data_IF_130103719895
#
_entry.id   IF_130103719895
#
_cell.length_a   1.000
_cell.length_b   1.000
_cell.length_c   1.000
_cell.angle_alpha   90.00
_cell.angle_beta   90.00
_cell.angle_gamma   90.00
#
_symmetry.space_group_name_H-M   'P 1'
#
loop_
_entity.id
_entity.type
_entity.pdbx_description
1 polymer ?
#
# COMPACT_ATOMS: atom_id res chain seq x y z
N UNK A 1 75.02 -12.54 -85.07
CA UNK A 1 73.74 -12.04 -85.17
C UNK A 1 73.01 -11.46 -84.46
N UNK A 2 72.74 -10.73 -83.40
CA UNK A 2 72.07 -9.81 -81.80
C UNK A 2 70.75 -9.86 -82.27
N UNK A 3 69.97 -10.21 -81.63
CA UNK A 3 68.54 -9.57 -80.94
C UNK A 3 67.94 -9.38 -79.75
N UNK A 4 68.70 -8.49 -78.83
CA UNK A 4 68.16 -8.20 -77.68
C UNK A 4 66.60 -8.01 -77.31
N UNK A 5 66.21 -9.11 -76.23
CA UNK A 5 64.88 -8.68 -75.80
C UNK A 5 64.60 -7.79 -74.54
N UNK A 6 64.07 -6.80 -74.74
CA UNK A 6 63.91 -5.84 -73.67
C UNK A 6 62.40 -7.07 -72.72
N UNK A 7 63.03 -6.70 -71.43
CA UNK A 7 62.18 -7.38 -70.29
C UNK A 7 61.65 -6.22 -69.67
N UNK A 8 60.34 -5.78 -69.74
CA UNK A 8 59.81 -4.73 -69.25
C UNK A 8 59.37 -5.21 -67.68
N UNK A 9 60.33 -4.60 -66.66
CA UNK A 9 59.81 -5.23 -65.54
C UNK A 9 58.04 -4.26 -65.16
N UNK A 10 57.06 -5.22 -65.14
CA UNK A 10 55.92 -4.57 -64.44
C UNK A 10 55.53 -4.89 -63.24
N UNK A 11 56.35 -3.61 -62.06
CA UNK A 11 56.39 -3.70 -60.82
C UNK A 11 54.80 -4.08 -60.23
N UNK A 12 54.32 -4.99 -59.66
CA UNK A 12 52.49 -4.78 -59.37
C UNK A 12 53.12 -4.24 -58.09
N UNK A 13 52.32 -3.37 -57.79
CA UNK A 13 51.78 -2.62 -56.45
C UNK A 13 50.72 -2.82 -55.96
N UNK A 14 50.97 -4.10 -55.05
CA UNK A 14 50.16 -4.33 -54.41
C UNK A 14 49.68 -3.55 -52.96
N UNK A 15 48.32 -2.25 -53.54
CA UNK A 15 47.72 -1.64 -52.14
C UNK A 15 46.87 -2.24 -51.63
N UNK A 16 47.99 -2.55 -50.06
CA UNK A 16 47.00 -3.39 -49.26
C UNK A 16 45.91 -2.09 -48.81
N UNK A 17 44.85 -2.59 -49.16
CA UNK A 17 43.71 -1.73 -48.46
C UNK A 17 43.63 -2.28 -47.19
N UNK A 18 44.17 -1.79 -46.09
CA UNK A 18 43.95 -2.33 -44.83
C UNK A 18 42.28 -1.38 -44.19
N UNK A 19 41.31 -2.21 -44.63
CA UNK A 19 39.89 -1.63 -44.20
C UNK A 19 40.01 -1.89 -42.59
N UNK A 20 40.07 -0.93 -42.21
CA UNK A 20 39.83 -0.97 -40.39
C UNK A 20 38.16 -0.96 -40.31
N UNK A 21 37.77 -1.99 -39.86
CA UNK A 21 36.18 -2.60 -39.63
C UNK A 21 36.63 -1.42 -38.38
N UNK A 22 36.03 -0.28 -38.38
CA UNK A 22 35.60 -0.41 -36.66
C UNK A 22 34.27 -0.79 -36.36
N UNK A 23 34.49 -1.81 -35.50
CA UNK A 23 33.74 -2.62 -34.72
C UNK A 23 32.57 -1.73 -33.60
N UNK A 24 31.58 -1.06 -34.36
CA UNK A 24 31.15 -0.35 -33.33
C UNK A 24 29.77 -1.08 -32.76
N UNK A 25 30.87 -1.80 -31.54
CA UNK A 25 30.33 -2.69 -30.46
C UNK A 25 29.21 -2.18 -30.12
N UNK A 26 27.85 -2.87 -30.55
CA UNK A 26 26.57 -2.24 -30.33
C UNK A 26 26.03 -1.95 -28.58
N UNK A 27 25.84 -1.12 -28.11
CA UNK A 27 26.04 -1.41 -27.08
C UNK A 27 25.19 -2.36 -26.33
N UNK A 28 26.36 -3.52 -25.41
CA UNK A 28 24.92 -4.15 -24.86
C UNK A 28 24.18 -3.75 -24.43
N UNK A 29 22.95 -3.39 -24.17
CA UNK A 29 21.99 -3.05 -23.77
C UNK A 29 21.70 -4.56 -22.33
N UNK A 30 22.42 -4.49 -21.16
CA UNK A 30 21.83 -4.83 -20.16
C UNK A 30 20.72 -5.50 -20.15
N UNK A 31 19.87 -6.92 -19.99
CA UNK A 31 18.28 -6.58 -20.04
C UNK A 31 18.18 -5.73 -18.81
N UNK A 32 16.56 -5.19 -18.98
CA UNK A 32 16.09 -4.32 -18.07
C UNK A 32 15.82 -5.23 -16.52
N UNK A 33 16.31 -4.18 -15.69
CA UNK A 33 16.38 -4.53 -14.38
C UNK A 33 14.46 -4.61 -14.45
N UNK A 34 13.84 -5.59 -13.68
CA UNK A 34 12.41 -6.15 -13.68
C UNK A 34 12.33 -6.17 -12.44
N UNK A 35 11.21 -5.06 -11.83
CA UNK A 35 10.56 -4.99 -10.71
C UNK A 35 9.28 -5.58 -10.73
N UNK A 36 9.07 -6.67 -10.21
CA UNK A 36 7.59 -7.86 -9.77
C UNK A 36 7.05 -6.50 -8.23
N UNK A 37 6.11 -5.99 -9.13
CA UNK A 37 5.18 -4.84 -8.28
C UNK A 37 3.59 -5.67 -7.80
N UNK A 38 3.58 -6.29 -6.75
CA UNK A 38 2.30 -7.08 -6.08
C UNK A 38 1.26 -5.88 -5.64
N UNK A 39 0.08 -6.18 -5.56
CA UNK A 39 -1.24 -5.91 -5.32
C UNK A 39 -2.01 -6.55 -4.79
N UNK A 40 -2.71 -6.27 -4.09
CA UNK A 40 -4.07 -6.75 -3.83
C UNK A 40 -5.62 -6.67 -4.49
N UNK A 41 -5.12 -5.44 -5.19
CA UNK A 41 -6.54 -4.98 -6.25
C UNK A 41 -6.43 -5.46 -7.54
N UNK A 42 -7.96 -5.74 -7.87
CA UNK A 42 -8.48 -6.05 -9.40
C UNK A 42 -7.15 -5.10 -10.49
N UNK A 43 -7.22 -5.25 -11.09
CA UNK A 43 -6.55 -4.39 -12.59
C UNK A 43 -7.63 -3.11 -13.30
N UNK A 44 -8.48 -2.63 -12.59
CA UNK A 44 -9.12 -1.69 -12.51
C UNK A 44 -8.25 -0.27 -12.47
N UNK A 45 -8.52 0.56 -13.22
CA UNK A 45 -7.98 2.04 -13.51
C UNK A 45 -8.74 3.07 -12.89
N UNK A 46 -10.38 2.52 -12.47
CA UNK A 46 -10.88 3.43 -11.32
C UNK A 46 -10.54 3.57 -10.07
N UNK A 47 -10.43 2.27 -9.35
CA UNK A 47 -9.48 1.79 -8.57
C UNK A 47 -8.21 2.48 -7.91
N UNK A 48 -7.92 3.10 -7.13
CA UNK A 48 -6.89 3.93 -6.83
C UNK A 48 -6.05 3.69 -6.91
N UNK A 49 -5.78 2.32 -6.01
CA UNK A 49 -4.20 2.02 -5.93
C UNK A 49 -3.57 1.28 -7.34
N UNK A 50 -4.53 0.67 -8.00
CA UNK A 50 -3.83 0.17 -9.46
C UNK A 50 -4.17 1.11 -10.44
N UNK A 51 -5.09 2.31 -10.52
CA UNK A 51 -4.78 3.76 -10.85
C UNK A 51 -3.04 4.04 -10.75
N UNK A 52 -2.40 3.88 -9.63
CA UNK A 52 -1.32 4.81 -8.73
C UNK A 52 -0.67 3.72 -9.26
N UNK A 53 -0.40 2.29 -9.63
CA UNK A 53 0.50 1.49 -10.16
C UNK A 53 0.72 1.41 -11.21
N UNK A 54 -0.48 1.54 -12.10
CA UNK A 54 0.15 2.18 -13.67
C UNK A 54 0.68 3.14 -13.46
N UNK A 55 0.35 4.41 -12.76
CA UNK A 55 1.01 5.52 -13.13
C UNK A 55 2.49 5.56 -12.65
N UNK A 56 3.12 4.64 -11.61
CA UNK A 56 4.29 4.77 -11.43
C UNK A 56 5.52 3.74 -12.74
N UNK A 57 4.41 2.73 -13.23
CA UNK A 57 5.30 1.72 -14.42
C UNK A 57 5.30 2.57 -15.12
N UNK A 58 4.40 3.39 -15.62
CA UNK A 58 4.27 4.33 -17.16
C UNK A 58 5.19 4.92 -16.84
N UNK A 59 5.55 6.36 -15.19
CA UNK A 59 6.50 6.99 -15.11
C UNK A 59 8.22 6.31 -15.29
N UNK A 60 8.02 5.04 -14.52
CA UNK A 60 9.41 4.47 -14.46
C UNK A 60 10.13 4.21 -16.04
N UNK A 61 9.28 3.41 -17.11
CA UNK A 61 9.45 2.86 -18.11
C UNK A 61 9.62 4.08 -18.92
N UNK A 62 9.01 5.21 -19.00
CA UNK A 62 9.17 6.49 -19.58
C UNK A 62 10.50 7.31 -19.82
N UNK A 63 10.84 7.70 -18.46
CA UNK A 63 12.07 8.25 -18.22
C UNK A 63 13.66 7.46 -17.49
N UNK A 64 13.01 5.71 -17.75
CA UNK A 64 14.69 4.78 -17.58
C UNK A 64 14.49 3.80 -18.49
N UNK A 65 13.95 4.03 -20.41
CA UNK A 65 13.93 3.20 -21.14
C UNK A 65 14.99 2.20 -21.57
N UNK A 66 14.54 0.96 -21.36
CA UNK A 66 15.47 -0.23 -21.49
C UNK A 66 16.86 -0.60 -19.85
N UNK A 67 16.24 0.34 -18.83
CA UNK A 67 17.23 -0.08 -17.82
C UNK A 67 15.98 0.03 -16.62
N UNK A 68 14.71 0.10 -16.66
CA UNK A 68 13.64 -0.60 -15.87
C UNK A 68 12.88 -1.08 -16.38
N UNK A 69 12.09 -1.91 -15.96
CA UNK A 69 10.80 -2.26 -16.58
C UNK A 69 9.96 -2.41 -15.02
N UNK A 70 8.92 -2.35 -14.78
CA UNK A 70 7.83 -2.75 -13.89
C UNK A 70 6.62 -3.79 -14.35
N UNK A 71 6.74 -4.54 -13.78
CA UNK A 71 5.95 -6.24 -13.75
C UNK A 71 4.62 -6.04 -13.27
N UNK A 72 3.84 -5.46 -13.16
CA UNK A 72 2.27 -5.14 -12.47
C UNK A 72 1.69 -6.60 -11.76
N UNK A 73 1.83 -7.43 -10.80
CA UNK A 73 0.71 -8.52 -10.59
C UNK A 73 -0.60 -8.02 -9.30
N UNK A 74 -1.18 -7.60 -9.94
CA UNK A 74 -2.86 -7.34 -9.11
C UNK A 74 -3.15 -9.03 -8.26
N UNK A 75 -4.60 -8.82 -7.96
CA UNK A 75 -5.78 -9.46 -7.22
C UNK A 75 -4.80 -10.49 -6.75
N UNK A 76 -4.03 -10.14 -6.10
CA UNK A 76 -2.84 -11.19 -4.80
C UNK A 76 -2.68 -12.25 -6.31
N UNK A 77 -1.48 -12.44 -6.98
CA UNK A 77 -1.31 -13.23 -8.31
C UNK A 77 0.06 -13.82 -7.37
N UNK A 78 0.71 -13.40 -6.99
CA UNK A 78 1.64 -13.47 -6.22
C UNK A 78 1.82 -13.61 -4.25
N UNK A 79 0.53 -14.20 -4.36
CA UNK A 79 0.11 -15.00 -2.59
C UNK A 79 -0.91 -13.39 -2.08
N UNK A 80 -1.32 -14.09 -0.94
CA UNK A 80 -2.05 -13.00 -0.30
C UNK A 80 -1.25 -11.89 0.27
N UNK A 81 -1.36 -10.66 1.22
CA UNK A 81 -1.04 -9.76 1.20
C UNK A 81 0.13 -9.73 2.26
N UNK A 82 0.36 -10.67 3.21
CA UNK A 82 1.50 -11.50 3.83
C UNK A 82 2.02 -11.70 3.62
N UNK A 83 1.85 -13.01 2.47
CA UNK A 83 3.31 -13.25 1.68
C UNK A 83 3.85 -12.48 0.70
N UNK A 84 3.34 -11.55 0.10
CA UNK A 84 3.67 -10.34 -0.43
C UNK A 84 4.70 -9.69 0.07
N UNK A 85 4.40 -9.52 2.04
CA UNK A 85 5.17 -9.00 2.89
C UNK A 85 6.83 -9.50 2.36
N UNK A 86 6.54 -10.74 3.14
CA UNK A 86 7.45 -11.96 3.03
C UNK A 86 8.27 -12.12 2.09
N UNK A 87 7.63 -12.19 0.83
CA UNK A 87 8.09 -12.30 -0.50
C UNK A 87 9.15 -11.05 -0.36
N UNK A 88 8.60 -10.24 -0.33
CA UNK A 88 9.22 -8.24 -0.73
C UNK A 88 10.48 -8.16 0.41
N UNK A 89 10.60 -8.89 1.77
CA UNK A 89 11.27 -8.94 3.00
C UNK A 89 12.57 -10.05 2.54
N UNK A 90 12.12 -11.01 1.79
CA UNK A 90 13.48 -12.11 1.61
C UNK A 90 13.73 -11.44 -0.01
N UNK A 91 13.21 -10.46 -0.94
CA UNK A 91 13.60 -10.29 -2.08
C UNK A 91 13.17 -11.23 -3.60
N UNK A 92 12.59 -11.96 -2.86
CA UNK A 92 11.52 -12.76 -4.11
C UNK A 92 10.67 -12.26 -4.99
N UNK A 93 10.10 -11.07 -4.22
CA UNK A 93 9.34 -9.91 -4.60
C UNK A 93 9.74 -8.66 -4.15
N UNK A 94 10.25 -7.73 -5.59
CA UNK A 94 11.12 -6.32 -5.49
C UNK A 94 9.97 -5.76 -4.69
N UNK A 95 8.90 -5.25 -5.06
CA UNK A 95 7.75 -4.26 -4.49
C UNK A 95 6.52 -5.06 -3.76
N UNK A 96 5.74 -4.40 -3.41
CA UNK A 96 4.53 -4.54 -3.00
C UNK A 96 3.72 -3.46 -2.18
N UNK A 97 2.57 -3.72 -2.68
CA UNK A 97 1.65 -1.96 -2.26
C UNK A 97 -0.02 -2.73 -1.83
N UNK A 98 -0.15 -2.86 -0.38
CA UNK A 98 -0.84 -3.54 0.27
C UNK A 98 -1.26 -2.58 1.52
N UNK A 99 -2.52 -2.95 1.96
CA UNK A 99 -2.83 -2.68 3.33
C UNK A 99 -2.22 -2.73 4.38
N UNK A 100 -2.00 -1.80 5.92
CA UNK A 100 -1.41 -1.89 6.66
C UNK A 100 -1.28 -3.11 7.65
N UNK A 101 -2.50 -3.63 7.33
CA UNK A 101 -2.92 -4.90 8.67
C UNK A 101 -2.36 -5.52 8.71
N UNK A 102 -1.93 -6.40 7.63
CA UNK A 102 -0.81 -7.40 7.66
C UNK A 102 0.59 -7.14 8.15
N UNK A 103 1.19 -6.05 7.91
CA UNK A 103 2.20 -5.35 8.31
C UNK A 103 2.42 -5.56 10.00
N UNK A 104 1.53 -5.92 10.74
CA UNK A 104 2.15 -6.01 12.46
C UNK A 104 2.36 -7.19 12.78
N UNK A 105 2.14 -7.79 11.49
CA UNK A 105 2.94 -9.57 12.25
C UNK A 105 4.10 -9.27 12.10
N UNK A 106 4.80 -8.23 11.12
CA UNK A 106 6.17 -8.46 10.73
C UNK A 106 7.26 -7.17 11.74
N UNK A 107 6.23 -6.18 11.63
CA UNK A 107 6.71 -4.55 12.55
C UNK A 107 5.65 -4.04 13.24
N UNK A 108 5.95 -4.54 15.08
CA UNK A 108 4.91 -4.73 15.88
C UNK A 108 4.52 -3.08 15.73
N UNK A 109 5.26 -2.27 15.70
CA UNK A 109 4.98 -0.40 16.09
C UNK A 109 4.33 -0.13 15.39
N UNK A 110 4.35 -0.77 14.46
CA UNK A 110 2.42 -0.28 13.43
C UNK A 110 1.26 0.00 13.92
N UNK A 111 1.01 -0.95 14.84
CA UNK A 111 -0.15 -1.08 15.61
C UNK A 111 -0.22 0.41 16.06
N UNK A 112 0.33 1.29 16.37
CA UNK A 112 0.03 2.57 17.14
C UNK A 112 -0.81 3.15 15.81
N UNK A 113 -0.64 3.35 14.70
CA UNK A 113 -1.65 3.72 13.66
C UNK A 113 -2.79 2.71 13.61
N UNK A 114 -3.00 1.88 14.26
CA UNK A 114 -4.78 1.56 14.60
C UNK A 114 -5.37 2.06 15.98
N UNK A 115 -4.98 3.02 16.24
CA UNK A 115 -5.31 3.58 17.79
C UNK A 115 -7.12 3.98 17.22
N UNK A 116 -7.90 3.84 17.81
CA UNK A 116 -9.46 4.50 17.27
C UNK A 116 -9.52 5.47 17.67
N UNK A 117 -9.98 6.50 16.26
CA UNK A 117 -9.80 8.03 16.54
C UNK A 117 -9.05 8.43 16.12
N UNK A 118 -7.31 8.27 16.16
CA UNK A 118 -6.05 8.91 16.11
C UNK A 118 -6.38 10.28 15.16
N UNK A 119 -6.74 10.66 13.94
CA UNK A 119 -7.27 11.17 13.30
C UNK A 119 -8.19 11.94 13.27
N UNK A 120 -8.62 12.80 12.88
CA UNK A 120 -10.00 13.81 12.72
C UNK A 120 -10.53 14.11 11.65
N UNK A 121 -9.34 13.77 10.29
CA UNK A 121 -9.34 13.98 8.92
C UNK A 121 -8.35 13.72 7.96
N UNK A 122 -8.32 13.56 6.61
CA UNK A 122 -7.35 12.91 6.18
C UNK A 122 -6.37 13.73 6.04
N UNK A 123 -6.47 15.14 6.24
CA UNK A 123 -5.19 16.56 5.72
C UNK A 123 -4.59 16.29 7.44
N UNK A 124 -5.11 15.97 8.20
CA UNK A 124 -3.98 15.66 9.74
C UNK A 124 -3.32 14.07 9.31
N UNK A 125 -4.28 13.21 9.15
CA UNK A 125 -3.80 12.05 8.14
C UNK A 125 -2.22 12.26 7.51
N UNK A 126 -2.90 12.82 6.61
CA UNK A 126 -1.80 12.87 5.49
C UNK A 126 -0.24 13.92 6.41
N UNK A 127 -0.58 14.93 7.05
CA UNK A 127 0.20 15.97 7.76
C UNK A 127 1.20 14.84 8.60
N UNK A 128 0.71 14.24 9.22
CA UNK A 128 1.14 13.12 10.57
C UNK A 128 2.14 12.36 9.69
N UNK A 129 1.59 11.71 8.62
CA UNK A 129 1.92 10.00 7.70
C UNK A 129 3.26 10.82 7.31
N UNK A 130 3.31 11.69 6.56
CA UNK A 130 4.01 12.19 5.67
C UNK A 130 5.33 13.35 6.59
N UNK A 131 5.18 13.44 7.69
CA UNK A 131 5.67 14.01 8.90
C UNK A 131 6.72 13.50 8.95
N UNK A 132 7.26 14.40 9.99
CA UNK A 132 8.99 13.70 11.04
C UNK A 132 8.56 11.61 11.85
N UNK A 133 7.15 12.01 11.86
CA UNK A 133 6.62 10.86 12.76
C UNK A 133 7.13 9.51 11.68
N UNK A 134 5.93 9.59 10.80
CA UNK A 134 5.98 8.79 9.82
C UNK A 134 7.06 8.36 9.15
N UNK A 135 7.74 9.42 8.98
CA UNK A 135 9.46 9.21 8.61
C UNK A 135 10.16 8.10 9.69
N UNK A 136 10.20 8.57 11.01
CA UNK A 136 10.52 8.00 11.91
C UNK A 136 9.95 6.64 12.18
N UNK A 137 8.75 5.89 11.77
CA UNK A 137 8.22 4.66 12.15
C UNK A 137 8.36 4.14 11.08
N UNK A 138 8.62 4.26 9.68
CA UNK A 138 8.95 3.80 8.22
C UNK A 138 10.35 3.40 8.38
N UNK A 139 11.29 4.66 8.83
CA UNK A 139 12.52 3.87 8.69
C UNK A 139 13.23 2.96 9.72
N UNK A 140 12.36 3.04 11.29
CA UNK A 140 12.78 1.71 12.12
C UNK A 140 12.09 0.60 11.35
N UNK A 141 10.83 0.58 10.93
CA UNK A 141 10.55 -0.52 10.28
C UNK A 141 11.70 -1.42 9.26
N UNK A 142 12.11 -0.40 8.41
CA UNK A 142 13.23 -0.40 7.19
C UNK A 142 14.34 -1.32 8.40
N UNK A 143 14.72 -0.74 8.81
CA UNK A 143 15.92 -1.38 10.40
C UNK A 143 15.61 -2.53 10.77
N UNK A 144 14.32 -2.52 10.97
CA UNK A 144 14.32 -4.36 11.43
C UNK A 144 13.65 -5.32 10.62
N UNK A 145 13.44 -4.76 9.80
CA UNK A 145 12.67 -5.84 8.45
C UNK A 145 13.37 -5.98 7.47
N UNK A 146 14.02 -5.01 7.20
CA UNK A 146 14.83 -4.74 6.19
C UNK A 146 13.80 -4.89 4.61
N UNK A 147 12.41 -3.96 5.15
CA UNK A 147 11.55 -3.47 3.68
C UNK A 147 11.57 -1.85 3.76
N UNK A 148 11.79 -1.21 2.97
CA UNK A 148 11.38 0.21 2.87
C UNK A 148 10.02 0.65 2.67
N UNK A 149 10.14 1.69 3.20
CA UNK A 149 8.57 2.70 2.23
C UNK A 149 9.35 3.57 1.80
N UNK A 150 8.99 3.77 0.33
CA UNK A 150 8.96 4.71 -0.45
C UNK A 150 8.05 5.57 -0.37
N UNK A 151 7.40 5.29 0.20
CA UNK A 151 5.71 6.39 0.55
C UNK A 151 4.27 5.78 1.00
N UNK A 152 3.90 6.39 0.97
CA UNK A 152 1.96 6.21 2.06
C UNK A 152 1.24 6.40 1.07
N UNK A 153 0.49 5.80 0.47
CA UNK A 153 -1.03 5.94 -0.03
C UNK A 153 -1.58 6.10 1.03
N UNK A 154 -3.23 6.27 0.23
CA UNK A 154 -4.19 6.74 1.18
C UNK A 154 -5.85 4.87 0.90
N UNK A 155 -5.78 4.68 2.26
CA UNK A 155 -7.01 3.58 2.49
C UNK A 155 -8.34 4.65 2.46
N UNK A 156 -8.39 5.32 3.59
CA UNK A 156 -9.22 6.07 3.66
C UNK A 156 -9.79 5.51 5.17
N UNK A 157 -10.40 6.36 5.84
CA UNK A 157 -11.17 6.31 7.21
C UNK A 157 -12.23 4.97 7.28
N UNK A 158 -12.33 3.89 8.07
CA UNK A 158 -12.82 2.79 7.77
C UNK A 158 -14.28 3.43 9.09
N UNK A 159 -15.33 2.29 8.25
CA UNK A 159 -16.60 2.49 8.57
C UNK A 159 -16.85 0.95 8.58
N UNK A 160 -17.98 0.57 10.03
CA UNK A 160 -18.44 -1.03 9.89
C UNK A 160 -19.50 -1.18 8.93
N UNK A 161 -19.56 -1.89 8.25
CA UNK A 161 -20.52 -2.57 7.50
C UNK A 161 -21.09 -3.89 8.11
N UNK A 162 -22.25 -3.89 7.81
CA UNK A 162 -22.76 -5.24 8.34
C UNK A 162 -23.91 -6.01 6.96
N UNK A 163 -24.15 -6.96 6.88
CA UNK A 163 -25.14 -7.83 6.63
C UNK A 163 -26.46 -7.43 6.56
N UNK A 164 -27.02 -8.05 7.94
CA UNK A 164 -28.53 -8.18 8.02
C UNK A 164 -29.15 -7.44 9.04
N UNK A 165 -27.65 -6.84 10.17
CA UNK A 165 -28.44 -5.79 11.23
C UNK A 165 -27.75 -4.46 10.95
N UNK A 166 -28.18 -3.23 11.39
CA UNK A 166 -27.82 -1.77 11.42
C UNK A 166 -27.01 -1.55 12.31
N UNK A 167 -25.58 -1.00 12.46
CA UNK A 167 -25.33 -0.12 13.62
C UNK A 167 -25.78 0.85 13.93
N UNK A 168 -25.95 0.86 14.81
CA UNK A 168 -26.19 2.70 15.32
C UNK A 168 -25.93 3.30 16.65
N UNK A 169 -25.30 2.11 17.22
CA UNK A 169 -24.80 2.43 18.79
C UNK A 169 -23.86 1.67 19.15
N UNK A 170 -23.34 1.74 20.64
CA UNK A 170 -22.12 0.43 20.66
C UNK A 170 -23.05 -0.58 21.30
N UNK A 171 -24.10 -0.35 21.18
CA UNK A 171 -24.77 -1.64 22.06
C UNK A 171 -25.31 -2.96 20.93
N UNK A 172 -25.28 -1.98 19.45
CA UNK A 172 -25.91 -3.12 18.53
C UNK A 172 -24.50 -4.05 18.23
N UNK A 173 -23.25 -3.61 18.69
CA UNK A 173 -22.18 -4.27 17.97
C UNK A 173 -22.22 -5.45 18.99
N UNK A 174 -23.28 -5.28 19.86
CA UNK A 174 -22.88 -6.82 20.74
C UNK A 174 -23.21 -8.50 20.03
N UNK A 175 -22.61 -9.25 20.34
CA UNK A 175 -22.45 -10.97 19.27
C UNK A 175 -22.19 -10.63 18.33
N UNK A 176 -21.78 -9.51 17.67
CA UNK A 176 -21.85 -9.48 15.86
C UNK A 176 -20.31 -10.28 15.72
N UNK A 177 -19.88 -11.40 14.86
CA UNK A 177 -18.85 -11.67 14.47
C UNK A 177 -18.96 -10.70 12.97
N UNK A 178 -17.12 -9.54 13.48
CA UNK A 178 -16.91 -8.87 12.48
C UNK A 178 -15.44 -9.43 11.77
N UNK A 179 -15.24 -8.93 10.91
CA UNK A 179 -14.11 -9.33 9.92
C UNK A 179 -13.57 -8.00 10.14
N UNK A 180 -12.31 -7.88 10.53
CA UNK A 180 -11.29 -7.57 10.43
C UNK A 180 -9.98 -7.32 9.37
N UNK A 181 -8.64 -6.74 9.60
CA UNK A 181 -7.38 -6.97 8.73
C UNK A 181 -6.50 -7.83 9.67
N UNK A 182 -5.78 -8.83 9.34
CA UNK A 182 -4.94 -9.67 10.39
C UNK A 182 -3.93 -8.63 11.30
N UNK A 183 -4.83 -7.86 11.95
CA UNK A 183 -3.85 -6.74 12.87
C UNK A 183 -4.57 -6.62 14.08
N UNK A 184 -3.70 -7.03 15.43
CA UNK A 184 -4.20 -7.27 16.63
C UNK A 184 -4.50 -6.35 17.22
N UNK A 185 -4.44 -4.76 17.04
CA UNK A 185 -5.18 -3.73 17.46
C UNK A 185 -6.77 -3.85 16.92
N UNK A 186 -7.22 -3.71 15.97
CA UNK A 186 -8.54 -4.02 15.21
C UNK A 186 -8.97 -4.82 15.52
N UNK A 187 -7.99 -6.06 16.00
CA UNK A 187 -9.12 -7.15 16.58
C UNK A 187 -9.66 -6.56 18.20
N UNK A 188 -9.09 -6.00 18.82
CA UNK A 188 -8.93 -4.79 20.14
C UNK A 188 -9.89 -4.24 20.28
N UNK A 189 -9.93 -2.94 18.85
CA UNK A 189 -11.06 -2.06 18.77
C UNK A 189 -12.23 -2.91 18.89
N UNK A 190 -12.57 -4.01 18.06
CA UNK A 190 -13.97 -4.49 17.86
C UNK A 190 -14.15 -5.51 18.82
N UNK A 191 -13.09 -6.06 19.57
CA UNK A 191 -13.78 -6.42 21.01
C UNK A 191 -14.05 -5.87 22.04
N UNK A 192 -13.84 -4.38 21.87
CA UNK A 192 -13.74 -3.23 22.96
C UNK A 192 -15.46 -2.56 22.92
N UNK A 193 -15.67 -2.77 21.54
CA UNK A 193 -16.92 -2.50 20.80
C UNK A 193 -18.15 -3.91 21.36
N UNK A 194 -17.86 -5.08 22.21
CA UNK A 194 -18.56 -5.98 22.76
C UNK A 194 -18.74 -7.12 21.19
N UNK A 195 -17.97 -6.71 19.89
CA UNK A 195 -18.32 -7.53 19.36
C UNK A 195 -17.05 -8.80 18.90
N UNK A 196 -16.95 -9.65 18.17
CA UNK A 196 -16.39 -11.03 17.91
C UNK A 196 -15.55 -10.22 16.91
N UNK A 197 -14.12 -10.49 16.83
CA UNK A 197 -13.39 -9.90 15.51
C UNK A 197 -13.22 -11.38 14.73
N UNK A 198 -12.96 -11.46 13.66
CA UNK A 198 -12.97 -12.46 12.89
C UNK A 198 -11.27 -11.97 11.58
N UNK A 199 -10.25 -12.61 12.05
CA UNK A 199 -9.43 -11.84 11.25
C UNK A 199 -9.26 -12.50 9.65
N UNK A 200 -10.12 -11.86 8.75
CA UNK A 200 -9.63 -12.91 7.57
C UNK A 200 -8.90 -12.20 6.45
N UNK A 201 -7.70 -12.86 5.53
CA UNK A 201 -7.08 -12.28 4.80
C UNK A 201 -8.03 -11.71 3.23
N UNK A 202 -7.63 -10.52 2.99
CA UNK A 202 -8.58 -9.52 1.93
C UNK A 202 -8.93 -10.19 0.75
N UNK A 203 -8.67 -11.43 -0.10
CA UNK A 203 -9.22 -11.71 -1.33
C UNK A 203 -10.21 -13.20 -0.20
N UNK A 204 -10.42 -12.99 0.88
CA UNK A 204 -11.31 -14.03 1.32
C UNK A 204 -12.81 -13.27 1.71
N UNK A 205 -12.66 -11.97 1.53
CA UNK A 205 -13.44 -11.48 2.94
C UNK A 205 -15.11 -11.25 1.90
N UNK A 206 -15.01 -11.06 0.92
CA UNK A 206 -16.10 -10.86 0.15
C UNK A 206 -16.96 -12.37 0.40
N UNK A 207 -16.46 -13.96 -0.02
CA UNK A 207 -16.85 -15.17 0.23
C UNK A 207 -17.13 -15.18 1.67
N UNK A 208 -16.51 -14.75 2.56
CA UNK A 208 -16.86 -14.95 4.16
C UNK A 208 -18.49 -14.31 4.46
N UNK A 209 -18.08 -13.20 3.70
CA UNK A 209 -19.59 -11.94 3.80
C UNK A 209 -20.65 -12.80 2.96
N UNK A 210 -20.47 -13.38 2.27
CA UNK A 210 -21.51 -13.73 1.29
C UNK A 210 -22.23 -15.04 1.69
N UNK A 211 -21.16 -16.34 2.60
CA UNK A 211 -21.46 -17.09 3.05
C UNK A 211 -22.00 -17.13 4.39
N UNK A 212 -22.24 -15.91 5.40
CA UNK A 212 -22.11 -15.42 6.34
C UNK A 212 -21.76 -15.84 7.29
N UNK A 213 -20.25 -16.16 7.27
CA UNK A 213 -19.05 -16.58 8.51
C UNK A 213 -19.04 -15.28 9.44
N UNK A 214 -19.22 -14.60 8.67
CA UNK A 214 -19.17 -12.91 9.70
C UNK A 214 -20.53 -12.31 8.97
N UNK A 215 -20.83 -11.65 10.03
CA UNK A 215 -22.02 -11.02 9.64
C UNK A 215 -21.97 -8.98 9.63
N UNK A 216 -20.38 -8.56 9.28
CA UNK A 216 -19.97 -7.62 8.88
C UNK A 216 -18.33 -7.52 8.83
N UNK A 217 -18.40 -6.40 8.44
CA UNK A 217 -16.72 -6.34 8.46
C UNK A 217 -16.63 -4.33 8.40
N UNK A 218 -15.08 -3.97 8.36
CA UNK A 218 -15.13 -2.89 8.41
C UNK A 218 -13.95 -2.34 7.32
N UNK A 219 -14.30 -0.79 6.81
CA UNK A 219 -13.87 -0.86 5.23
C UNK A 219 -13.60 0.44 4.33
N UNK A 220 -13.16 1.32 4.02
CA UNK A 220 -13.33 2.82 3.72
C UNK A 220 -14.38 2.41 2.71
N UNK A 221 -15.15 3.57 2.61
CA UNK A 221 -16.20 3.97 1.47
C UNK A 221 -15.72 3.26 -0.04
N UNK A 222 -14.93 3.71 -0.26
CA UNK A 222 -14.27 3.50 -1.46
C UNK A 222 -13.88 2.10 -2.24
N UNK A 223 -13.71 1.56 -0.78
CA UNK A 223 -13.43 0.04 -1.04
C UNK A 223 -14.56 -0.59 -1.22
N UNK A 224 -15.67 -0.35 -0.58
CA UNK A 224 -17.21 -0.89 -0.30
C UNK A 224 -17.95 -0.56 -1.63
N UNK A 225 -17.44 0.62 -2.08
CA UNK A 225 -18.32 1.00 -3.72
C UNK A 225 -17.58 0.07 -4.78
N UNK A 226 -15.85 0.18 -4.98
CA UNK A 226 -15.62 -0.21 -6.11
C UNK A 226 -15.17 -1.59 -5.73
N UNK A 227 -15.31 -2.45 -5.17
CA UNK A 227 -14.96 -4.10 -4.73
C UNK A 227 -16.70 -4.25 -4.82
N UNK A 228 -17.84 -3.82 -5.18
CA UNK A 228 -19.36 -4.16 -4.82
C UNK A 228 -19.54 -5.21 -3.69
N UNK A 229 -18.80 -4.73 -2.50
CA UNK A 229 -19.04 -5.29 -1.10
C UNK A 229 -20.66 -4.75 -1.09
N UNK A 230 -21.53 -3.75 -1.51
CA UNK A 230 -23.18 -3.51 -1.18
C UNK A 230 -23.86 -5.10 -1.91
N UNK A 231 -23.37 -6.20 -2.82
CA UNK A 231 -24.18 -6.99 -2.59
C UNK A 231 -24.00 -7.53 -1.77
N UNK A 232 -22.93 -7.52 -0.64
CA UNK A 232 -23.25 -8.94 0.42
C UNK A 232 -22.99 -8.01 1.63
N UNK A 233 -23.16 -6.62 1.60
CA UNK A 233 -23.77 -6.06 3.23
C UNK A 233 -24.31 -5.08 2.55
N UNK A 234 -25.31 -4.59 3.65
CA UNK A 234 -26.60 -3.54 3.20
C UNK A 234 -26.42 -2.21 4.13
N UNK A 235 -26.04 -2.25 5.42
CA UNK A 235 -25.92 -1.00 6.02
C UNK A 235 -24.31 -0.83 6.52
N UNK A 236 -24.13 0.15 6.78
CA UNK A 236 -22.73 1.29 7.11
C UNK A 236 -23.23 2.53 8.15
N UNK A 237 -22.75 2.40 9.22
CA UNK A 237 -22.54 3.45 9.94
C UNK A 237 -20.85 4.34 9.61
N UNK A 238 -21.27 5.39 9.52
CA UNK A 238 -20.28 6.78 9.07
C UNK A 238 -19.28 6.66 10.31
N UNK A 239 -18.64 5.77 11.02
CA UNK A 239 -18.10 6.48 11.90
C UNK A 239 -16.74 6.47 12.39
N UNK A 240 -16.17 6.27 11.09
CA UNK A 240 -14.48 6.76 10.78
C UNK A 240 -13.98 6.24 12.26
N UNK A 241 -13.84 4.77 12.70
CA UNK A 241 -13.31 4.49 14.17
C UNK A 241 -11.74 4.70 13.09
N UNK A 242 -10.98 4.57 12.78
CA UNK A 242 -9.47 4.41 11.83
C UNK A 242 -9.63 4.92 10.26
N UNK A 243 -8.25 5.69 10.37
CA UNK A 243 -7.57 5.98 9.47
C UNK A 243 -6.61 4.61 9.17
N UNK A 244 -7.14 4.60 7.38
CA UNK A 244 -5.85 3.15 7.19
C UNK A 244 -5.08 3.71 6.19
N UNK A 245 -4.20 3.51 5.93
CA UNK A 245 -2.81 3.91 4.74
C UNK A 245 -2.59 2.17 4.15
N UNK A 246 -1.50 2.79 2.86
CA UNK A 246 -1.40 1.69 2.21
C UNK A 246 0.02 2.31 1.71
N UNK A 247 1.21 1.34 2.50
CA UNK A 247 2.78 2.16 2.33
C UNK A 247 3.27 1.12 0.44
N UNK A 248 3.65 1.41 0.25
CA UNK A 248 4.43 1.41 -0.93
C UNK A 248 5.70 0.88 -0.39
N UNK A 249 6.15 -0.46 -0.62
CA UNK A 249 7.02 -1.28 0.27
C UNK A 249 7.99 -2.01 -1.07
N UNK A 250 9.08 -1.74 -0.78
CA UNK A 250 10.32 -2.01 -1.83
C UNK A 250 11.24 -3.13 0.00
N UNK A 251 11.66 -3.86 -1.04
CA UNK A 251 12.90 -4.37 -0.30
C UNK A 251 14.44 -3.92 -0.80
N UNK A 252 14.90 -3.55 0.68
CA UNK A 252 15.92 -2.54 1.25
C UNK A 252 17.22 -2.98 -0.51
N UNK A 253 17.56 -3.86 0.49
CA UNK A 253 18.57 -4.64 -0.53
C UNK A 253 18.48 -3.98 -1.86
N UNK A 254 17.46 -4.81 -2.54
CA UNK A 254 17.28 -4.71 -3.86
C UNK A 254 17.09 -3.06 -4.24
N UNK A 255 16.51 -2.32 -3.47
CA UNK A 255 16.92 -0.57 -3.39
C UNK A 255 18.55 -0.09 -3.41
N UNK A 256 18.72 -0.41 -2.98
CA UNK A 256 20.53 -0.50 -2.59
C UNK A 256 21.47 -1.11 -3.68
N UNK A 257 20.74 -1.50 -4.61
CA UNK A 257 21.58 -2.18 -5.61
C UNK A 257 21.22 -1.56 -6.64
N UNK A 258 20.52 -0.67 -6.78
CA UNK A 258 19.91 0.47 -8.10
C UNK A 258 21.04 1.35 -8.31
N UNK A 259 21.42 1.77 -9.46
CA UNK A 259 22.32 2.60 -9.36
C UNK A 259 21.63 4.08 -8.91
N UNK A 260 21.98 5.34 -8.06
CA UNK A 260 21.75 6.18 -7.46
C UNK A 260 20.72 7.41 -8.03
N UNK A 261 20.93 6.82 -9.60
CA UNK A 261 19.96 7.57 -10.46
C UNK A 261 18.52 6.87 -10.42
N UNK A 262 19.01 5.77 -10.66
CA UNK A 262 17.51 4.73 -10.47
C UNK A 262 17.31 4.76 -9.30
N UNK A 263 17.51 4.67 -7.90
CA UNK A 263 17.06 5.03 -6.68
C UNK A 263 15.97 6.38 -6.50
N UNK A 264 16.42 7.35 -6.77
CA UNK A 264 16.49 8.94 -6.80
C UNK A 264 14.86 8.49 -7.99
N UNK A 265 15.09 8.05 -9.02
CA UNK A 265 13.75 8.22 -10.06
C UNK A 265 12.83 7.21 -9.28
N UNK A 266 12.41 6.38 -8.91
CA UNK A 266 11.32 5.58 -7.59
C UNK A 266 11.09 5.88 -6.86
N UNK A 267 11.98 7.26 -6.21
CA UNK A 267 11.22 7.87 -5.20
C UNK A 267 10.54 8.95 -6.06
N UNK A 268 11.39 9.86 -7.24
CA UNK A 268 10.66 10.83 -7.16
C UNK A 268 9.13 10.24 -8.58
N UNK A 269 8.95 8.70 -8.99
CA UNK A 269 7.61 8.17 -9.27
C UNK A 269 6.61 7.89 -8.28
N UNK A 270 7.12 7.35 -7.41
CA UNK A 270 6.80 6.94 -6.03
C UNK A 270 5.16 8.91 -5.67
N UNK A 271 6.51 9.95 -5.79
CA UNK A 271 5.43 11.10 -5.10
C UNK A 271 4.45 11.17 -6.44
N UNK A 272 5.16 11.25 -7.57
CA UNK A 272 3.88 11.45 -8.67
C UNK A 272 2.74 10.01 -8.46
N UNK A 273 3.02 8.95 -8.42
CA UNK A 273 2.13 7.87 -7.62
C UNK A 273 1.27 7.97 -6.75
N UNK A 274 1.21 8.34 -5.75
CA UNK A 274 0.88 9.43 -4.18
C UNK A 274 -0.04 10.08 -4.51
N UNK A 275 0.22 10.92 -5.60
CA UNK A 275 -0.59 12.29 -5.58
C UNK A 275 -1.42 11.86 -6.42
N UNK A 276 -1.54 10.83 -7.74
CA UNK A 276 -2.81 10.72 -8.37
C UNK A 276 -3.37 9.24 -7.32
N UNK A 277 -3.09 8.22 -6.56
CA UNK A 277 -3.81 7.64 -6.09
C UNK A 277 -4.61 8.20 -4.93
N UNK A 278 -4.01 9.51 -4.47
CA UNK A 278 -4.80 10.05 -3.19
C UNK A 278 -5.92 10.87 -3.90
N UNK A 279 -5.67 11.76 -5.07
CA UNK A 279 -6.45 12.35 -5.72
C UNK A 279 -7.24 11.45 -6.41
N UNK A 280 -7.70 10.10 -6.90
CA UNK A 280 -8.54 9.23 -7.11
C UNK A 280 -9.24 8.37 -5.95
N UNK A 281 -8.63 8.39 -4.55
CA UNK A 281 -9.31 8.04 -3.30
C UNK A 281 -10.40 8.75 -3.05
N UNK A 282 -10.03 10.38 -2.92
CA UNK A 282 -10.49 11.10 -1.74
C UNK A 282 -12.36 11.12 -3.04
N UNK A 283 -11.93 10.72 -4.81
CA UNK A 283 -12.83 10.92 -5.37
C UNK A 283 -14.02 10.01 -5.13
N UNK A 284 -12.94 8.65 -4.97
CA UNK A 284 -14.25 7.83 -5.09
C UNK A 284 -14.47 7.71 -3.90
N UNK A 285 -14.31 8.30 -2.56
CA UNK A 285 -14.96 8.58 -1.43
C UNK A 285 -16.15 9.19 -1.40
N UNK A 286 -15.91 10.31 -2.08
CA UNK A 286 -16.68 11.34 -2.54
C UNK A 286 -18.79 11.36 -3.17
N UNK A 287 -17.76 10.50 -3.88
CA UNK A 287 -18.81 9.83 -4.91
C UNK A 287 -19.34 8.58 -4.43
N UNK A 288 -18.78 8.00 -3.65
CA UNK A 288 -19.01 6.28 -2.92
C UNK A 288 -20.59 6.46 -1.87
N UNK A 289 -20.37 7.58 -1.20
CA UNK A 289 -21.65 7.74 -0.31
C UNK A 289 -23.20 7.37 -1.06
N UNK A 290 -23.32 8.29 -1.86
CA UNK A 290 -24.15 8.55 -3.06
C UNK A 290 -24.29 7.22 -3.79
N UNK A 291 -23.31 6.61 -4.66
CA UNK A 291 -23.54 5.92 -5.05
C UNK A 291 -23.92 4.15 -4.49
N UNK A 292 -23.32 4.24 -3.52
CA UNK A 292 -23.95 3.52 -2.42
C UNK A 292 -25.32 3.37 -1.49
N UNK A 293 -26.51 4.76 -1.66
CA UNK A 293 -27.38 4.88 -1.24
C UNK A 293 -27.93 4.08 -2.65
N UNK A 294 -27.62 5.11 -4.09
CA UNK A 294 -28.01 4.64 -5.36
C UNK A 294 -28.76 3.07 -5.40
N UNK A 295 -27.58 2.39 -5.10
CA UNK A 295 -27.47 0.86 -4.79
C UNK A 295 -28.37 0.53 -3.52
N UNK A 296 -29.08 1.37 -2.64
CA UNK A 296 -29.66 0.41 -1.95
C UNK A 296 -29.57 0.44 -0.58
N UNK A 297 -28.07 1.08 -0.64
CA UNK A 297 -27.49 0.23 1.00
C UNK A 297 -28.05 1.87 1.69
N UNK A 298 -28.14 1.41 3.14
CA UNK A 298 -28.39 1.99 4.43
C UNK A 298 -27.95 2.25 5.14
N UNK A 299 -27.27 4.22 4.49
CA UNK A 299 -26.12 4.76 5.49
C UNK A 299 -26.46 5.54 6.98
N UNK A 300 -25.80 5.35 7.70
CA UNK A 300 -26.15 5.99 9.08
C UNK A 300 -25.07 7.03 9.26
N UNK A 301 -25.65 7.88 9.36
CA UNK A 301 -24.28 9.07 9.82
C UNK A 301 -24.54 9.50 11.40
N UNK A 302 -23.75 8.73 12.44
CA UNK A 302 -23.52 9.73 13.64
C UNK A 302 -23.74 10.68 14.17
N UNK A 303 -24.61 10.89 15.02
CA UNK A 303 -24.43 12.62 15.84
C UNK A 303 -22.70 12.55 16.77
N UNK A 304 -22.21 13.49 16.19
CA UNK A 304 -21.11 13.95 17.51
C UNK A 304 -21.17 12.87 18.93
N UNK A 305 -22.20 13.24 19.42
CA UNK A 305 -22.42 12.60 20.81
C UNK A 305 -22.37 10.69 20.80
N UNK A 306 -22.74 10.12 19.78
CA UNK A 306 -22.84 9.00 19.24
C UNK A 306 -21.64 8.68 19.11
N UNK A 307 -20.88 9.28 18.08
CA UNK A 307 -19.23 8.91 17.77
C UNK A 307 -18.73 9.26 19.44
N UNK A 308 -18.51 10.11 20.44
CA UNK A 308 -18.07 10.12 21.33
C UNK A 308 -17.94 8.77 22.79
N UNK A 309 -19.44 7.96 22.36
CA UNK A 309 -19.74 6.94 23.11
C UNK A 309 -18.59 5.72 22.47
N UNK A 310 -18.39 5.61 21.04
CA UNK A 310 -18.08 4.73 20.45
C UNK A 310 -16.20 4.97 21.05
N UNK A 311 -15.63 6.47 20.47
CA UNK A 311 -14.45 6.56 21.00
C UNK A 311 -13.87 6.10 22.33
N UNK A 312 -14.64 6.97 23.21
CA UNK A 312 -14.89 6.14 25.05
C UNK A 312 -14.45 5.19 25.16
N UNK A 313 -15.56 4.05 24.40
CA UNK A 313 -15.40 2.71 24.49
C UNK A 313 -14.12 1.63 23.45
N UNK A 314 -13.41 2.53 22.98
CA UNK A 314 -12.63 2.20 21.91
C UNK A 314 -11.37 2.48 22.00
N UNK A 315 -10.40 3.63 22.24
CA UNK A 315 -9.62 4.04 22.01
C UNK A 315 -8.80 3.96 23.06
N UNK A 316 -9.28 4.10 24.34
CA UNK A 316 -8.65 4.05 25.83
C UNK A 316 -8.20 2.38 25.57
N UNK A 317 -9.21 1.46 25.79
CA UNK A 317 -8.92 -0.22 25.87
C UNK A 317 -7.94 -0.54 24.64
N UNK A 318 -7.61 0.39 23.43
CA UNK A 318 -6.88 -0.49 22.52
C UNK A 318 -5.28 0.29 22.66
N UNK A 319 -5.08 1.44 23.39
CA UNK A 319 -3.87 1.94 23.88
C UNK A 319 -3.42 1.44 24.75
N UNK A 320 -4.14 0.67 25.86
CA UNK A 320 -3.59 -0.17 26.71
C UNK A 320 -3.53 -1.30 26.45
N UNK A 321 -4.18 -2.16 25.39
CA UNK A 321 -3.62 -3.19 24.56
C UNK A 321 -2.46 -2.97 24.01
N UNK A 322 -2.28 -1.68 23.47
CA UNK A 322 -0.95 -1.77 22.27
C UNK A 322 0.02 -1.60 23.23
N UNK A 323 0.03 -0.82 24.75
CA UNK A 323 0.70 -0.47 25.74
C UNK A 323 1.64 -1.95 26.05
N UNK A 324 0.49 -2.54 26.71
CA UNK A 324 0.51 -3.93 27.02
C UNK A 324 1.46 -4.94 26.04
N UNK A 325 1.13 -4.88 24.80
CA UNK A 325 1.84 -5.23 23.72
C UNK A 325 2.93 -5.25 23.53
N UNK A 326 3.60 -3.65 23.46
CA UNK A 326 4.70 -3.37 23.54
C UNK A 326 5.90 -3.55 24.72
N UNK A 327 5.11 -3.41 25.90
CA UNK A 327 5.63 -4.12 26.98
C UNK A 327 6.21 -5.62 26.64
N UNK A 328 5.97 -6.52 26.44
CA UNK A 328 5.70 -8.03 26.51
C UNK A 328 7.23 -8.06 25.19
N UNK A 329 6.73 -7.95 24.35
CA UNK A 329 8.00 -7.30 22.82
C UNK A 329 9.27 -6.68 23.59
N UNK A 330 9.27 -5.91 24.41
CA UNK A 330 10.29 -4.76 24.62
C UNK A 330 10.66 -3.71 23.75
N UNK A 331 9.26 -3.31 23.21
CA UNK A 331 9.32 -2.33 22.24
C UNK A 331 9.07 -0.87 22.98
N UNK A 332 10.02 0.07 22.86
CA UNK A 332 9.78 1.25 23.24
C UNK A 332 8.41 2.11 23.27
N UNK A 333 7.42 2.42 24.08
CA UNK A 333 6.45 3.16 24.24
C UNK A 333 6.61 4.50 23.58
N UNK A 334 7.33 4.97 22.95
CA UNK A 334 7.61 6.68 23.06
C UNK A 334 6.80 6.45 21.24
N UNK A 335 6.56 5.37 20.49
CA UNK A 335 6.07 5.18 19.29
C UNK A 335 4.35 5.87 19.61
N UNK A 336 3.74 5.30 20.75
CA UNK A 336 2.57 5.29 21.32
C UNK A 336 2.69 7.32 21.36
N UNK A 337 3.21 7.87 22.13
CA UNK A 337 3.18 9.31 22.40
C UNK A 337 3.42 9.92 21.15
N UNK A 338 4.84 9.39 20.01
CA UNK A 338 4.84 10.07 19.17
C UNK A 338 3.56 10.03 18.65
N UNK A 339 2.96 9.11 18.39
CA UNK A 339 1.62 9.03 17.24
C UNK A 339 0.55 10.43 17.53
N UNK A 340 0.55 10.13 19.27
CA UNK A 340 -0.35 11.20 19.63
C UNK A 340 -0.18 12.14 19.64
N UNK A 341 1.07 12.72 20.01
CA UNK A 341 1.58 14.12 19.78
C UNK A 341 1.34 14.67 17.91
N UNK A 342 1.98 13.57 17.56
CA UNK A 342 1.90 13.78 15.83
C UNK A 342 0.17 14.54 15.48
N UNK A 343 -0.64 13.52 15.68
CA UNK A 343 -1.99 13.67 15.07
C UNK A 343 -2.34 14.87 15.92
N UNK A 344 -1.80 15.10 17.13
CA UNK A 344 -2.37 16.68 18.06
C UNK A 344 -1.72 17.83 17.21
N UNK A 345 -0.26 17.79 17.04
CA UNK A 345 -0.18 18.85 16.18
C UNK A 345 -0.56 18.81 14.88
N UNK A 346 -0.71 18.15 14.40
CA UNK A 346 -0.86 17.82 12.95
C UNK A 346 -2.39 18.67 12.73
N UNK A 347 -2.94 18.56 13.89
CA UNK A 347 -4.68 19.69 14.10
C UNK A 347 -4.48 21.25 14.10
N UNK A 348 -2.79 21.52 14.38
CA UNK A 348 -3.10 23.06 14.48
C UNK A 348 -2.45 23.67 13.25
N UNK A 349 -1.99 22.88 12.74
CA UNK A 349 -1.59 23.38 10.87
C UNK A 349 -2.83 23.25 10.08
#
# INVERSE_FOLDING_TARGET
>A
MSRRKWMTKIGILLLAVFTLTVSVAAPLWAAPITIKFATGMPPDEEEALHRGAVVFKKFIEQKAPGRLKVDIYPSNQLGKEREQIEGTKLGTIEMCWIAEGPMAGFFTEIMVLGIPYLYTNEAIAFRSLDGPFGKALMEEMRKKTGVRSLGIGENGFRHFSTRNKPIKSVDDMKGLKIRVMEHPGYMALVKSLGASPTPIAWGEVYMALQQGVVDGWEAPISLIESMKFNEVTKHIILDGHIYSFLPILINDKFFLSLPPDLQQLLVDATKVTLAVQRGQNVRNVYNGVKSLQDKGMEIYTPTEKELQVFKQKSQKPVIEFVEKTFAEKKIDKKWIDMALKSAKDSEKE
#
